data_IF_935052470444
#
_entry.id   IF_935052470444
#
_cell.length_a   1.000
_cell.length_b   1.000
_cell.length_c   1.000
_cell.angle_alpha   90.00
_cell.angle_beta   90.00
_cell.angle_gamma   90.00
#
_symmetry.space_group_name_H-M   'P 1'
#
loop_
_entity.id
_entity.type
_entity.pdbx_description
1 polymer ?
#
# COMPACT_ATOMS: atom_id res chain seq x y z
N UNK A 1 32.65 71.95 -32.01
CA UNK A 1 32.55 70.27 -32.72
C UNK A 1 32.01 69.51 -31.69
N UNK A 2 31.64 68.58 -32.22
CA UNK A 2 30.07 67.68 -31.60
C UNK A 2 29.13 68.16 -30.30
N UNK A 3 27.79 67.65 -30.72
CA UNK A 3 26.62 67.99 -29.94
C UNK A 3 26.60 66.73 -28.89
N UNK A 4 25.86 66.77 -27.87
CA UNK A 4 25.48 65.92 -27.03
C UNK A 4 24.63 64.99 -27.41
N UNK A 5 24.97 63.74 -27.58
CA UNK A 5 23.68 62.82 -27.61
C UNK A 5 23.20 62.88 -26.36
N UNK A 6 22.28 62.35 -25.42
CA UNK A 6 21.50 61.47 -24.92
C UNK A 6 20.17 60.66 -25.62
N UNK A 7 20.48 59.27 -25.00
CA UNK A 7 19.96 58.38 -26.08
C UNK A 7 18.82 57.80 -24.59
N UNK A 8 17.40 57.42 -25.39
CA UNK A 8 16.54 56.78 -24.53
C UNK A 8 16.80 55.78 -23.64
N UNK A 9 16.07 55.70 -22.59
CA UNK A 9 15.92 54.78 -21.81
C UNK A 9 15.18 53.62 -22.19
N UNK A 10 15.31 52.27 -22.87
CA UNK A 10 14.62 51.54 -23.20
C UNK A 10 13.94 51.00 -21.84
N UNK A 11 12.91 50.67 -21.14
CA UNK A 11 12.78 50.07 -20.26
C UNK A 11 12.08 48.98 -20.75
N UNK A 12 13.08 47.74 -19.86
CA UNK A 12 12.47 46.40 -20.15
C UNK A 12 12.02 45.97 -19.18
N UNK A 13 10.57 45.39 -19.44
CA UNK A 13 9.46 44.58 -18.85
C UNK A 13 10.26 42.98 -18.52
N UNK A 14 11.37 42.81 -17.59
CA UNK A 14 11.16 41.67 -17.10
C UNK A 14 9.67 41.07 -16.62
N UNK A 15 9.17 39.91 -17.45
CA UNK A 15 8.18 38.72 -17.17
C UNK A 15 9.01 37.56 -16.54
N UNK A 16 8.92 37.63 -15.21
CA UNK A 16 9.42 36.72 -14.07
C UNK A 16 8.77 35.66 -14.41
N UNK A 17 8.56 34.81 -15.75
CA UNK A 17 8.06 33.00 -15.65
C UNK A 17 8.41 32.62 -14.31
N UNK A 18 7.72 32.37 -13.34
CA UNK A 18 7.81 31.61 -12.76
C UNK A 18 7.83 29.77 -12.60
N UNK A 19 8.77 29.60 -13.15
CA UNK A 19 9.14 28.11 -12.84
C UNK A 19 9.04 27.35 -11.92
N UNK A 20 7.87 26.45 -12.22
CA UNK A 20 7.89 25.34 -10.67
C UNK A 20 9.48 24.91 -10.63
N UNK A 21 9.65 24.76 -9.37
CA UNK A 21 10.87 24.06 -8.85
C UNK A 21 10.29 22.21 -9.19
N UNK A 22 10.87 21.68 -9.87
CA UNK A 22 10.96 19.96 -9.69
C UNK A 22 11.85 19.64 -8.99
N UNK A 23 11.30 19.03 -7.56
CA UNK A 23 12.54 18.53 -7.25
C UNK A 23 12.17 17.56 -6.51
N UNK A 24 12.79 16.44 -6.81
CA UNK A 24 12.98 14.74 -6.65
C UNK A 24 11.44 13.75 -6.24
N UNK A 25 11.18 12.76 -7.09
CA UNK A 25 11.98 11.99 -8.16
C UNK A 25 10.74 11.58 -9.05
N UNK A 26 11.37 11.18 -10.17
CA UNK A 26 11.17 10.74 -11.50
C UNK A 26 9.90 9.03 -11.99
N UNK A 27 9.20 9.20 -10.48
CA UNK A 27 8.62 8.05 -10.39
C UNK A 27 7.22 8.62 -11.64
N UNK A 28 6.96 8.36 -12.33
CA UNK A 28 5.99 8.50 -13.55
C UNK A 28 4.05 8.89 -13.09
N UNK A 29 3.97 10.02 -12.47
CA UNK A 29 2.69 10.16 -12.01
C UNK A 29 2.07 10.07 -13.10
N UNK A 30 0.76 9.37 -13.60
CA UNK A 30 -0.18 10.06 -14.68
C UNK A 30 -0.92 11.09 -14.19
N UNK A 31 -0.72 12.44 -14.67
CA UNK A 31 -1.91 13.56 -14.12
C UNK A 31 -3.23 12.90 -14.06
N UNK A 32 -4.26 13.64 -13.02
CA UNK A 32 -5.14 13.66 -13.24
C UNK A 32 -6.04 14.19 -14.23
N UNK A 33 -6.94 13.62 -15.01
CA UNK A 33 -7.46 14.27 -16.15
C UNK A 33 -8.45 15.48 -15.87
N UNK A 34 -7.95 16.80 -16.17
CA UNK A 34 -8.31 18.22 -15.61
C UNK A 34 -9.71 18.53 -16.24
N UNK A 35 -9.91 17.79 -17.68
CA UNK A 35 -10.91 18.21 -18.73
C UNK A 35 -11.76 17.39 -18.34
N UNK A 36 -12.34 16.65 -17.48
CA UNK A 36 -13.21 15.65 -17.37
C UNK A 36 -14.57 16.34 -15.91
N UNK A 37 -15.59 16.68 -16.73
CA UNK A 37 -16.68 17.44 -15.47
C UNK A 37 -17.01 15.70 -14.66
N UNK A 38 -16.82 14.93 -15.25
CA UNK A 38 -17.92 13.30 -14.62
C UNK A 38 -16.44 11.86 -15.24
N UNK A 39 -15.52 12.10 -14.52
CA UNK A 39 -14.42 10.61 -14.72
C UNK A 39 -15.43 9.54 -13.86
N UNK A 40 -15.01 8.48 -14.68
CA UNK A 40 -15.59 7.02 -14.44
C UNK A 40 -14.25 6.33 -13.73
N UNK A 41 -14.38 6.17 -11.98
CA UNK A 41 -13.57 5.63 -11.49
C UNK A 41 -13.70 4.29 -11.14
N UNK A 42 -12.43 3.50 -11.26
CA UNK A 42 -12.65 2.18 -10.66
C UNK A 42 -11.78 1.78 -9.47
N UNK A 43 -12.50 0.86 -8.69
CA UNK A 43 -12.15 0.94 -7.72
C UNK A 43 -11.16 -0.98 -7.39
N UNK A 44 -10.13 -0.54 -6.84
CA UNK A 44 -9.44 -2.16 -6.56
C UNK A 44 -9.08 -2.23 -5.25
N UNK A 45 -9.88 -2.43 -4.34
CA UNK A 45 -9.93 -3.11 -3.10
C UNK A 45 -8.40 -4.25 -2.47
N UNK A 46 -7.97 -3.84 -1.71
CA UNK A 46 -6.82 -4.14 -1.00
C UNK A 46 -7.55 -4.13 0.70
N UNK A 47 -8.28 -5.29 0.98
CA UNK A 47 -9.06 -5.50 1.93
C UNK A 47 -8.75 -6.73 2.78
N UNK A 48 -8.89 -6.64 3.94
CA UNK A 48 -8.54 -7.97 5.19
C UNK A 48 -6.96 -8.23 4.86
N UNK A 49 -6.83 -9.85 5.05
CA UNK A 49 -5.11 -10.07 5.02
C UNK A 49 -4.53 -10.12 4.01
N UNK A 50 -3.34 -9.55 4.38
CA UNK A 50 -1.89 -9.83 3.33
C UNK A 50 -1.57 -11.34 3.38
N UNK A 51 -1.63 -11.57 1.76
CA UNK A 51 -1.23 -13.08 1.63
C UNK A 51 -2.29 -13.90 1.48
N UNK A 52 -3.33 -13.67 1.77
CA UNK A 52 -4.69 -14.67 1.33
C UNK A 52 -5.98 -13.42 0.92
N UNK A 53 -6.05 -12.51 1.83
CA UNK A 53 -7.42 -12.14 1.01
C UNK A 53 -6.96 -11.07 0.00
N UNK A 54 -5.46 -10.47 0.24
CA UNK A 54 -4.67 -9.70 -0.62
C UNK A 54 -3.44 -10.51 -1.59
N UNK A 55 -4.00 -11.38 -2.38
CA UNK A 55 -3.25 -12.26 -3.08
C UNK A 55 -3.51 -11.99 -4.49
N UNK A 56 -2.03 -12.54 -5.51
CA UNK A 56 -2.13 -12.00 -6.92
C UNK A 56 -3.08 -12.95 -7.28
N UNK A 57 -3.95 -13.94 -7.21
CA UNK A 57 -4.61 -14.21 -8.21
C UNK A 57 -5.93 -13.76 -8.54
N UNK A 58 -6.62 -13.14 -7.72
CA UNK A 58 -7.69 -11.96 -7.77
C UNK A 58 -7.37 -10.77 -8.86
N UNK A 59 -6.35 -10.05 -8.24
CA UNK A 59 -6.00 -9.08 -9.24
C UNK A 59 -5.33 -8.98 -10.74
N UNK A 60 -5.13 -10.25 -10.93
CA UNK A 60 -4.78 -10.70 -12.51
C UNK A 60 -6.72 -10.66 -12.95
N UNK A 61 -7.34 -11.10 -12.56
CA UNK A 61 -8.99 -10.59 -12.93
C UNK A 61 -9.70 -9.39 -13.27
N UNK A 62 -8.77 -8.42 -11.47
CA UNK A 62 -9.08 -7.50 -11.60
C UNK A 62 -8.25 -6.28 -12.61
N UNK A 63 -6.87 -6.70 -13.29
CA UNK A 63 -6.56 -5.86 -14.40
C UNK A 63 -6.96 -5.93 -15.39
N UNK A 64 -6.82 -7.32 -16.05
CA UNK A 64 -8.09 -7.58 -17.48
C UNK A 64 -9.09 -6.93 -17.16
N UNK A 65 -9.75 -6.68 -16.19
CA UNK A 65 -11.11 -6.24 -16.46
C UNK A 65 -11.38 -4.62 -16.30
N UNK A 66 -10.25 -3.72 -15.60
CA UNK A 66 -9.73 -2.54 -15.74
C UNK A 66 -9.46 -2.04 -17.20
N UNK A 67 -8.89 -3.14 -17.61
CA UNK A 67 -7.86 -2.64 -19.05
C UNK A 67 -9.07 -2.85 -20.00
N UNK A 68 -10.40 -3.32 -19.56
CA UNK A 68 -11.61 -3.28 -20.63
C UNK A 68 -12.30 -2.30 -20.02
N UNK A 69 -12.76 -2.12 -18.61
CA UNK A 69 -13.50 -0.64 -18.40
C UNK A 69 -13.03 0.41 -19.25
N UNK A 70 -11.87 0.59 -18.95
CA UNK A 70 -11.09 1.72 -19.31
C UNK A 70 -10.98 3.02 -18.29
N UNK A 71 -10.99 2.85 -17.13
CA UNK A 71 -11.49 4.18 -16.09
C UNK A 71 -10.58 4.88 -16.51
N UNK A 72 -11.27 6.74 -16.13
CA UNK A 72 -10.25 7.34 -16.19
C UNK A 72 -9.48 8.04 -14.94
N UNK A 73 -9.95 7.36 -13.41
CA UNK A 73 -9.06 7.28 -12.51
C UNK A 73 -9.31 5.64 -11.61
N UNK A 74 -7.98 5.16 -10.76
CA UNK A 74 -8.27 3.94 -10.28
C UNK A 74 -7.81 4.55 -9.21
N UNK A 75 -8.64 4.27 -8.11
CA UNK A 75 -8.37 4.10 -6.57
C UNK A 75 -8.34 2.97 -6.18
N UNK A 76 -7.45 3.25 -5.28
CA UNK A 76 -6.41 1.70 -4.41
C UNK A 76 -6.95 1.98 -3.45
N UNK A 77 -7.99 1.09 -3.06
CA UNK A 77 -8.61 1.46 -0.92
C UNK A 77 -7.71 0.28 -0.72
N UNK A 78 -7.03 0.75 0.49
CA UNK A 78 -6.27 -0.39 1.54
C UNK A 78 -6.78 0.23 2.43
N UNK A 79 -7.17 -1.36 3.33
CA UNK A 79 -7.87 -1.62 4.85
C UNK A 79 -7.21 -3.06 4.88
N UNK A 80 -6.14 -2.79 5.62
CA UNK A 80 -5.14 -4.20 5.50
C UNK A 80 -4.59 -3.83 7.05
N UNK A 81 -4.86 -5.01 8.37
CA UNK A 81 -3.92 -4.12 9.42
C UNK A 81 -3.89 -5.70 10.05
N UNK A 82 -2.62 -6.36 10.05
CA UNK A 82 -1.57 -7.35 10.34
C UNK A 82 -1.75 -7.14 11.52
N UNK A 83 -2.18 -6.13 12.49
CA UNK A 83 -2.00 -6.07 13.50
C UNK A 83 -3.64 -5.12 14.00
N UNK A 84 -4.75 -6.25 14.24
CA UNK A 84 -5.64 -5.46 14.89
C UNK A 84 -5.51 -5.98 16.32
N UNK A 85 -4.31 -5.57 16.50
CA UNK A 85 -3.80 -5.64 18.25
C UNK A 85 -4.08 -4.37 18.35
N UNK A 86 -5.01 -3.60 18.73
CA UNK A 86 -5.42 -2.71 19.53
C UNK A 86 -5.30 -4.04 21.21
N UNK A 87 -4.28 -3.10 22.07
CA UNK A 87 -3.63 -4.01 22.91
C UNK A 87 -5.07 -3.74 24.24
N UNK A 88 -6.23 -3.96 24.18
CA UNK A 88 -7.40 -3.57 24.89
C UNK A 88 -8.49 -4.32 24.19
N UNK A 89 -8.29 -5.35 23.00
CA UNK A 89 -9.37 -6.31 22.43
C UNK A 89 -8.85 -7.52 22.65
N UNK A 90 -9.63 -8.68 23.34
CA UNK A 90 -9.19 -9.86 24.15
C UNK A 90 -9.45 -10.88 22.59
N UNK A 91 -9.83 -10.11 22.08
CA UNK A 91 -10.78 -11.28 20.80
C UNK A 91 -9.81 -11.63 19.21
N UNK A 92 -8.39 -11.39 19.73
CA UNK A 92 -7.69 -11.03 17.65
C UNK A 92 -7.45 -12.66 17.70
N UNK A 93 -8.19 -13.30 16.41
CA UNK A 93 -7.99 -14.11 15.69
C UNK A 93 -6.83 -14.22 15.26
N UNK A 94 -5.55 -14.78 15.96
CA UNK A 94 -4.38 -15.23 14.68
C UNK A 94 -4.65 -15.80 13.41
N UNK A 95 -5.29 -16.09 13.28
CA UNK A 95 -5.43 -16.86 11.58
C UNK A 95 -6.05 -15.95 10.70
N UNK A 96 -6.06 -14.36 11.22
CA UNK A 96 -6.09 -13.50 10.16
C UNK A 96 -5.26 -12.28 9.99
N UNK A 97 -3.79 -12.90 10.70
CA UNK A 97 -2.86 -12.12 10.80
C UNK A 97 -1.79 -12.38 9.14
N UNK A 98 -1.76 -11.15 9.26
CA UNK A 98 -1.24 -11.43 7.18
C UNK A 98 0.29 -12.18 7.30
N UNK A 99 0.39 -12.60 6.45
CA UNK A 99 1.62 -13.70 6.01
C UNK A 99 2.45 -12.75 5.39
N UNK A 100 3.82 -13.66 5.30
CA UNK A 100 4.98 -12.68 4.87
C UNK A 100 5.31 -13.50 3.66
N UNK A 101 4.46 -12.76 2.25
CA UNK A 101 5.15 -13.17 1.08
C UNK A 101 5.68 -11.89 0.06
N UNK A 102 7.05 -11.45 0.91
CA UNK A 102 7.39 -10.20 -0.18
C UNK A 102 7.43 -9.85 -1.21
N UNK A 103 8.08 -11.38 -2.30
CA UNK A 103 7.92 -11.48 -3.73
C UNK A 103 6.92 -11.26 -4.10
N UNK A 104 5.77 -12.07 -3.48
CA UNK A 104 4.18 -11.75 -4.37
C UNK A 104 3.82 -10.21 -4.40
N UNK A 105 3.90 -9.53 -2.66
CA UNK A 105 3.60 -8.72 -2.98
C UNK A 105 3.96 -7.47 -3.69
N UNK A 106 5.33 -7.89 -3.91
CA UNK A 106 6.08 -6.71 -4.89
C UNK A 106 5.74 -7.16 -6.63
N UNK A 107 5.18 -8.28 -6.56
CA UNK A 107 5.03 -8.63 -8.10
C UNK A 107 3.16 -8.43 -8.27
N UNK A 108 2.79 -8.20 -7.24
CA UNK A 108 1.52 -7.27 -7.13
C UNK A 108 1.37 -5.89 -7.29
N UNK A 109 2.25 -5.20 -6.85
CA UNK A 109 2.35 -3.69 -6.81
C UNK A 109 2.92 -3.51 -8.35
N UNK A 110 3.83 -4.50 -8.84
CA UNK A 110 4.62 -4.66 -10.13
C UNK A 110 3.34 -4.71 -11.63
N UNK A 111 2.45 -5.57 -11.25
CA UNK A 111 0.75 -5.88 -12.35
C UNK A 111 0.23 -4.55 -12.07
N UNK A 112 -0.25 -4.14 -10.85
CA UNK A 112 -0.71 -3.07 -10.81
C UNK A 112 -0.10 -1.69 -11.07
N UNK A 113 1.05 -1.26 -11.03
CA UNK A 113 1.34 -0.11 -11.31
C UNK A 113 1.65 0.22 -13.11
N UNK A 114 2.49 -1.09 -13.52
CA UNK A 114 2.91 -1.68 -14.46
C UNK A 114 1.77 -1.30 -15.67
N UNK A 115 1.25 -2.40 -15.71
CA UNK A 115 -0.23 -2.64 -16.52
C UNK A 115 -1.08 -2.00 -16.53
N UNK A 116 -1.18 -1.09 -15.72
CA UNK A 116 -2.39 -0.11 -15.57
C UNK A 116 -1.63 1.09 -15.81
N UNK A 117 -0.27 1.32 -15.44
CA UNK A 117 0.39 3.22 -15.77
C UNK A 117 -0.29 3.83 -16.27
N UNK A 118 -1.03 3.72 -17.68
CA UNK A 118 -1.58 4.54 -18.86
C UNK A 118 -2.71 5.09 -18.30
N UNK A 119 -3.56 4.93 -16.62
CA UNK A 119 -4.65 5.48 -15.90
C UNK A 119 -3.89 5.76 -14.63
N UNK A 120 -4.52 7.29 -14.01
CA UNK A 120 -4.00 7.76 -12.70
C UNK A 120 -4.44 6.67 -11.73
N UNK A 121 -3.66 6.77 -10.83
CA UNK A 121 -3.70 5.43 -9.31
C UNK A 121 -3.51 6.18 -8.06
N UNK A 122 -4.83 6.83 -7.67
CA UNK A 122 -4.78 7.05 -6.65
C UNK A 122 -4.59 6.13 -5.16
N UNK A 123 -3.54 5.92 -3.61
CA UNK A 123 -3.93 5.30 -2.99
C UNK A 123 -4.61 5.80 -1.80
N UNK A 124 -5.74 5.13 -1.46
CA UNK A 124 -6.66 5.59 -0.20
C UNK A 124 -6.52 4.67 0.44
N UNK A 125 -5.85 4.96 1.91
CA UNK A 125 -6.16 4.38 2.98
C UNK A 125 -7.11 4.51 4.18
N UNK A 126 -7.47 3.29 4.13
CA UNK A 126 -8.71 3.56 5.62
C UNK A 126 -8.40 2.65 6.62
N UNK A 127 -7.49 2.14 6.74
CA UNK A 127 -6.22 1.30 7.60
C UNK A 127 -5.23 0.91 7.00
N UNK A 128 -3.56 0.76 7.72
CA UNK A 128 -2.82 0.37 6.97
C UNK A 128 -1.84 -0.15 8.41
N UNK A 129 -1.75 -1.49 8.97
CA UNK A 129 -0.75 -1.96 9.89
C UNK A 129 -0.08 -3.00 9.50
N UNK A 130 1.31 -2.87 9.87
CA UNK A 130 2.44 -4.39 9.04
C UNK A 130 2.34 -4.37 7.76
N UNK A 131 2.22 -5.58 6.95
CA UNK A 131 2.62 -5.35 5.44
C UNK A 131 1.66 -4.59 4.80
N UNK A 132 0.53 -4.44 5.01
CA UNK A 132 -0.30 -3.87 4.22
C UNK A 132 0.24 -2.17 4.08
N UNK A 133 1.32 -1.77 5.24
CA UNK A 133 1.86 -0.22 4.74
C UNK A 133 2.75 -0.59 4.14
N UNK A 134 3.58 -1.78 3.54
CA UNK A 134 4.43 -1.49 1.98
C UNK A 134 3.87 -1.45 1.37
N UNK A 135 2.37 -1.60 1.03
CA UNK A 135 1.48 -1.65 -0.41
C UNK A 135 1.46 -0.01 -0.50
N UNK A 136 0.66 0.73 0.87
CA UNK A 136 0.32 2.41 1.18
C UNK A 136 1.60 2.85 -0.10
N UNK A 137 3.02 2.73 0.77
CA UNK A 137 4.27 3.37 -0.06
C UNK A 137 4.64 2.90 -1.19
N UNK A 138 3.73 2.10 -2.25
CA UNK A 138 4.17 1.99 -3.39
C UNK A 138 3.66 2.96 -4.22
N UNK A 139 2.56 3.56 -4.10
CA UNK A 139 1.91 4.65 -4.83
C UNK A 139 2.11 6.20 -4.08
N UNK A 140 2.68 7.11 -5.16
CA UNK A 140 2.71 8.52 -4.71
C UNK A 140 2.07 9.21 -3.99
N UNK A 141 1.15 9.26 -4.79
CA UNK A 141 -0.43 10.24 -4.90
C UNK A 141 -1.13 9.26 -3.22
N UNK A 142 -0.97 9.48 -2.04
CA UNK A 142 -1.85 8.77 -0.76
C UNK A 142 -2.69 9.88 -0.78
N UNK A 143 -4.43 9.46 0.21
CA UNK A 143 -5.08 10.02 0.89
C UNK A 143 -5.32 9.30 1.82
N UNK A 144 -5.48 9.32 3.18
CA UNK A 144 -6.23 8.61 4.53
C UNK A 144 -7.43 9.23 4.56
N UNK A 145 -8.09 8.01 5.41
CA UNK A 145 -8.90 8.03 6.39
C UNK A 145 -9.12 8.91 7.24
N UNK A 146 -9.55 9.61 7.80
CA UNK A 146 -9.35 10.69 9.55
C UNK A 146 -8.85 9.56 10.79
N UNK A 147 -9.28 8.46 10.20
CA UNK A 147 -9.27 7.58 11.66
C UNK A 147 -8.02 5.95 11.07
N UNK A 148 -7.30 6.33 9.95
CA UNK A 148 -6.45 5.67 9.23
C UNK A 148 -5.33 5.77 10.03
N UNK A 149 -4.67 4.34 10.49
CA UNK A 149 -3.16 3.97 10.58
C UNK A 149 -2.62 3.62 9.64
N UNK A 150 -1.57 4.19 9.56
CA UNK A 150 -0.12 3.41 8.84
C UNK A 150 1.02 3.31 9.79
N UNK A 151 1.05 2.29 10.31
CA UNK A 151 2.17 1.84 10.98
C UNK A 151 2.90 0.38 10.73
N UNK A 152 3.50 -0.47 11.83
CA UNK A 152 4.14 -1.46 11.88
C UNK A 152 5.25 -2.51 10.81
N UNK A 153 5.76 -1.17 9.70
CA UNK A 153 6.88 -1.66 9.78
C UNK A 153 7.94 -2.01 9.76
N UNK A 154 7.92 -1.93 11.27
CA UNK A 154 9.04 -2.56 12.23
C UNK A 154 9.55 -3.78 12.18
N UNK A 155 8.13 -5.01 11.55
CA UNK A 155 7.55 -6.02 11.31
C UNK A 155 8.31 -6.65 10.36
N UNK A 156 8.61 -5.70 9.38
CA UNK A 156 9.88 -6.40 8.40
C UNK A 156 11.07 -6.23 9.03
N UNK A 157 11.64 -5.36 9.48
CA UNK A 157 13.10 -5.61 10.50
C UNK A 157 12.90 -7.17 11.49
N UNK A 158 11.65 -7.12 12.09
CA UNK A 158 11.59 -8.36 12.71
C UNK A 158 11.87 -9.53 12.19
N UNK A 159 11.99 -9.93 10.76
CA UNK A 159 11.77 -11.04 9.98
C UNK A 159 13.47 -11.11 10.27
N UNK A 160 14.39 -10.41 10.11
CA UNK A 160 16.08 -10.84 10.34
C UNK A 160 16.20 -11.12 11.97
N UNK A 161 15.05 -11.28 13.09
CA UNK A 161 15.46 -11.70 14.03
C UNK A 161 15.91 -13.16 14.46
N UNK A 162 15.96 -14.02 15.16
CA UNK A 162 16.48 -15.42 15.04
C UNK A 162 18.22 -15.82 14.95
N UNK A 163 19.01 -15.40 14.64
CA UNK A 163 19.74 -15.17 14.15
C UNK A 163 20.86 -14.86 15.10
N UNK A 164 21.88 -16.49 15.57
CA UNK A 164 22.68 -15.78 17.08
C UNK A 164 23.90 -15.47 16.74
N UNK A 165 24.47 -15.36 15.38
CA UNK A 165 25.58 -14.86 14.62
C UNK A 165 25.31 -13.58 14.39
N UNK A 166 25.76 -12.66 14.83
CA UNK A 166 26.55 -11.00 14.40
C UNK A 166 26.22 -10.56 13.16
N UNK A 167 26.98 -11.54 12.45
CA UNK A 167 27.39 -11.04 10.62
C UNK A 167 25.70 -11.30 9.79
N UNK A 168 25.51 -12.60 10.33
CA UNK A 168 24.75 -13.38 9.57
C UNK A 168 23.54 -12.20 9.96
N UNK A 169 23.21 -12.08 11.28
CA UNK A 169 22.00 -11.52 11.76
C UNK A 169 21.83 -9.68 10.97
N UNK A 170 22.86 -9.10 10.81
CA UNK A 170 23.03 -8.17 10.56
C UNK A 170 23.14 -8.16 8.86
N UNK A 171 23.52 -9.22 8.08
CA UNK A 171 23.04 -9.43 6.71
C UNK A 171 21.59 -9.37 5.85
N UNK A 172 20.95 -10.24 7.31
CA UNK A 172 19.36 -10.53 7.03
C UNK A 172 18.68 -9.27 7.33
N UNK A 173 18.86 -8.56 8.42
CA UNK A 173 18.24 -6.95 8.91
C UNK A 173 18.46 -6.74 7.41
N UNK A 174 19.93 -6.01 6.51
CA UNK A 174 20.19 -5.04 5.42
C UNK A 174 19.02 -5.74 4.20
N UNK A 175 19.03 -7.38 4.10
CA UNK A 175 18.35 -7.66 3.34
C UNK A 175 16.99 -7.65 3.38
N UNK A 176 16.51 -8.41 4.06
CA UNK A 176 14.85 -7.51 4.25
C UNK A 176 14.39 -5.83 4.61
N UNK A 177 15.26 -5.41 5.57
CA UNK A 177 15.00 -3.62 4.82
C UNK A 177 15.18 -3.41 3.75
N UNK A 178 16.16 -3.38 3.24
CA UNK A 178 16.45 -3.29 1.58
C UNK A 178 15.26 -3.89 0.96
N UNK A 179 14.42 -4.60 0.90
CA UNK A 179 13.28 -5.19 0.45
C UNK A 179 11.83 -4.63 0.40
N UNK A 180 11.81 -4.16 2.00
CA UNK A 180 10.95 -3.36 2.54
C UNK A 180 11.26 -1.42 2.03
N UNK A 181 12.81 -1.24 1.39
CA UNK A 181 12.55 0.14 1.18
C UNK A 181 12.61 0.43 -0.20
N UNK A 182 12.62 -0.85 -1.26
CA UNK A 182 12.11 -0.77 -2.78
C UNK A 182 10.54 -0.45 -2.77
N UNK A 183 9.59 -0.95 -1.47
CA UNK A 183 8.50 -0.44 -2.17
C UNK A 183 8.50 1.03 -2.04
N UNK A 184 8.52 1.83 -0.43
CA UNK A 184 8.93 3.37 -0.43
C UNK A 184 9.56 3.83 -1.57
N UNK A 185 10.92 3.01 -2.13
CA UNK A 185 11.07 4.05 -3.53
C UNK A 185 10.08 3.64 -5.07
N UNK A 186 9.83 2.56 -5.07
CA UNK A 186 8.84 2.40 -5.84
C UNK A 186 7.29 3.77 -5.95
N UNK A 187 7.66 4.09 -4.86
CA UNK A 187 6.14 5.03 -4.85
C UNK A 187 6.93 6.67 -4.62
N UNK A 188 8.30 6.31 -4.84
CA UNK A 188 9.27 7.68 -4.94
C UNK A 188 9.39 8.44 -3.49
N UNK A 189 9.47 7.95 -2.40
CA UNK A 189 9.45 7.91 -1.17
C UNK A 189 10.91 7.79 -0.39
N UNK A 190 11.73 9.20 0.22
CA UNK A 190 12.87 9.28 0.51
C UNK A 190 13.01 7.92 1.35
N UNK A 191 14.47 7.39 1.42
CA UNK A 191 14.87 6.27 2.26
C UNK A 191 15.34 6.67 3.95
N UNK A 192 14.99 7.62 3.98
CA UNK A 192 15.49 8.38 5.21
C UNK A 192 14.13 7.77 5.92
N UNK A 193 13.02 8.24 5.72
CA UNK A 193 11.57 7.70 6.12
C UNK A 193 11.36 6.29 6.23
N UNK A 194 11.67 5.62 5.10
CA UNK A 194 11.88 3.90 5.53
C UNK A 194 12.35 3.63 6.67
N UNK A 195 13.57 4.24 6.19
CA UNK A 195 14.85 3.62 7.60
C UNK A 195 13.92 4.07 8.95
N UNK A 196 12.89 5.22 9.22
CA UNK A 196 12.90 5.59 10.43
C UNK A 196 11.58 4.82 10.74
N UNK A 197 10.67 4.33 9.46
CA UNK A 197 9.43 2.89 9.90
C UNK A 197 10.10 1.79 9.71
N UNK A 198 11.15 1.61 10.08
CA UNK A 198 11.59 0.15 9.39
C UNK A 198 12.77 -0.16 10.66
N UNK A 199 13.08 0.84 11.37
CA UNK A 199 14.12 0.55 11.98
C UNK A 199 13.94 1.04 13.36
N UNK A 200 13.79 0.72 14.65
CA UNK A 200 13.72 1.45 16.03
C UNK A 200 14.59 2.44 16.10
N UNK A 201 15.86 2.42 15.56
CA UNK A 201 16.98 3.10 16.12
C UNK A 201 16.96 4.41 15.48
N UNK A 202 16.30 4.79 14.47
CA UNK A 202 16.48 5.81 13.36
C UNK A 202 15.33 6.91 14.22
N UNK A 203 15.62 8.03 14.26
CA UNK A 203 14.71 9.19 14.42
C UNK A 203 13.93 9.79 13.22
N UNK A 204 13.16 10.79 12.92
CA UNK A 204 12.94 11.61 11.97
C UNK A 204 12.21 12.94 12.05
N UNK A 205 12.74 13.61 11.33
CA UNK A 205 12.04 14.88 11.30
C UNK A 205 11.94 15.28 10.12
N UNK A 206 11.44 16.50 9.83
CA UNK A 206 10.77 17.22 8.32
C UNK A 206 11.47 18.50 8.77
N UNK A 207 11.41 19.17 7.58
CA UNK A 207 11.87 20.42 6.84
C UNK A 207 10.88 20.94 5.61
N UNK A 208 10.46 21.75 5.88
CA UNK A 208 9.62 22.91 4.84
C UNK A 208 9.97 23.66 4.25
N UNK A 209 10.00 22.91 2.45
CA UNK A 209 10.25 23.80 1.65
C UNK A 209 9.35 24.75 0.47
N UNK A 210 8.05 25.62 1.05
CA UNK A 210 6.99 26.17 1.01
C UNK A 210 6.03 25.02 0.87
N UNK A 211 5.40 24.39 0.04
CA UNK A 211 4.71 23.21 0.29
C UNK A 211 5.41 21.67 0.13
N UNK A 212 6.59 21.50 -0.14
CA UNK A 212 6.88 20.71 -0.48
C UNK A 212 7.94 19.97 0.95
N UNK A 213 7.59 18.85 1.53
CA UNK A 213 8.56 18.09 2.81
C UNK A 213 9.31 17.68 2.39
N UNK A 214 10.71 17.63 3.12
CA UNK A 214 12.44 17.24 3.03
C UNK A 214 12.34 16.55 4.28
N UNK A 215 11.99 15.28 4.18
CA UNK A 215 12.62 14.39 4.99
C UNK A 215 13.98 14.26 5.66
N UNK A 216 14.47 14.56 6.77
CA UNK A 216 15.75 14.45 7.79
C UNK A 216 15.66 12.90 8.87
N UNK A 217 16.70 12.11 8.66
CA UNK A 217 17.22 11.21 9.32
C UNK A 217 17.71 11.58 11.18
N UNK A 218 17.21 12.55 11.22
CA UNK A 218 17.70 13.21 12.53
C UNK A 218 16.89 13.66 13.29
N UNK A 219 16.45 15.25 14.23
CA UNK A 219 15.86 15.97 14.60
C UNK A 219 16.58 17.15 14.50
N UNK A 220 16.92 17.68 13.56
CA UNK A 220 17.72 18.88 13.08
C UNK A 220 15.95 19.54 12.18
N UNK A 221 14.89 19.18 11.36
CA UNK A 221 13.96 19.50 11.30
C UNK A 221 13.07 20.51 11.79
N UNK A 222 11.64 21.21 11.41
CA UNK A 222 11.36 22.14 11.70
C UNK A 222 10.27 20.67 12.99
N UNK A 223 9.89 20.02 12.49
CA UNK A 223 8.99 19.36 13.03
C UNK A 223 9.69 17.90 13.21
N UNK A 224 9.85 17.58 14.54
CA UNK A 224 10.52 16.46 14.71
C UNK A 224 9.07 15.18 14.80
N UNK A 225 8.89 14.21 13.93
CA UNK A 225 8.23 13.56 13.72
C UNK A 225 8.02 12.00 14.77
N UNK A 226 9.27 11.48 15.60
CA UNK A 226 9.74 10.76 16.12
C UNK A 226 11.36 11.45 16.31
N UNK A 227 11.44 10.60 17.67
CA UNK A 227 12.86 11.36 18.06
C UNK A 227 13.10 10.05 19.48
N UNK A 228 11.70 8.90 19.22
CA UNK A 228 12.18 7.66 20.13
C UNK A 228 13.47 6.78 19.61
N UNK A 229 14.04 6.19 20.78
CA UNK A 229 14.88 4.71 19.65
C UNK A 229 14.81 3.74 20.12
N UNK A 230 13.36 3.64 20.86
CA UNK A 230 13.08 2.21 21.16
C UNK A 230 11.26 1.74 20.34
N UNK A 231 11.40 2.43 19.31
CA UNK A 231 10.27 2.56 18.82
C UNK A 231 10.07 3.04 17.28
N UNK A 232 9.63 2.24 16.03
CA UNK A 232 9.75 3.09 14.85
C UNK A 232 8.57 4.23 14.68
N UNK A 233 8.65 5.06 13.86
CA UNK A 233 8.37 6.14 13.46
C UNK A 233 6.50 5.37 12.98
N UNK A 234 5.68 5.61 13.26
CA UNK A 234 3.85 5.90 12.80
C UNK A 234 2.83 6.46 12.46
N UNK A 235 2.86 6.97 11.53
CA UNK A 235 1.93 7.99 10.96
C UNK A 235 -0.16 7.42 11.36
N UNK A 236 -0.79 8.48 12.42
CA UNK A 236 -2.04 8.73 11.95
C UNK A 236 -2.40 9.61 10.85
N UNK A 237 -3.66 9.74 10.41
CA UNK A 237 -3.93 10.64 9.47
C UNK A 237 -3.96 11.58 9.44
N UNK A 238 -3.62 12.81 10.55
CA UNK A 238 -3.03 14.24 10.98
C UNK A 238 -2.14 14.41 10.65
N UNK A 239 -0.78 13.45 11.44
CA UNK A 239 0.47 13.44 11.48
C UNK A 239 0.78 13.35 9.92
N UNK A 240 0.23 12.77 9.19
CA UNK A 240 0.53 11.99 7.55
C UNK A 240 0.23 13.45 6.42
N UNK A 241 -0.86 13.85 7.10
CA UNK A 241 -1.13 15.14 6.40
C UNK A 241 -0.63 16.60 6.72
N UNK A 242 -0.07 16.66 7.78
CA UNK A 242 0.71 17.71 8.64
C UNK A 242 2.39 17.59 7.76
N UNK A 243 2.40 16.66 7.83
CA UNK A 243 3.89 16.94 7.54
C UNK A 243 3.80 16.33 6.08
N UNK A 244 2.86 16.83 5.33
CA UNK A 244 2.94 16.10 3.66
C UNK A 244 3.70 14.79 3.33
N UNK A 245 3.36 14.09 4.21
CA UNK A 245 3.21 12.70 3.73
C UNK A 245 1.66 12.25 2.64
N UNK A 246 0.53 12.58 3.63
CA UNK A 246 -0.64 12.40 2.77
C UNK A 246 -1.36 13.60 2.03
N UNK A 247 -1.61 13.72 0.92
CA UNK A 247 -1.80 14.77 -0.26
C UNK A 247 -3.21 15.45 0.36
N UNK A 248 -4.27 14.48 1.14
CA UNK A 248 -5.41 15.10 1.90
C UNK A 248 -6.01 13.64 2.83
N UNK A 249 -6.86 14.29 3.65
CA UNK A 249 -8.22 13.64 4.29
C UNK A 249 -8.86 13.47 3.70
N UNK A 250 -9.62 12.22 3.79
CA UNK A 250 -11.27 11.66 3.06
C UNK A 250 -11.70 10.31 3.71
N UNK A 251 -12.87 11.06 4.23
CA UNK A 251 -13.57 9.93 5.22
C UNK A 251 -14.42 8.83 3.89
N UNK A 252 -15.04 9.41 2.71
CA UNK A 252 -15.48 8.33 2.02
C UNK A 252 -15.32 9.10 0.38
N UNK A 253 -15.54 8.27 -0.50
CA UNK A 253 -14.88 8.19 -1.92
C UNK A 253 -15.33 9.34 -2.62
N UNK A 254 -16.55 10.65 -1.81
CA UNK A 254 -16.78 11.48 -2.58
C UNK A 254 -16.24 12.94 -2.02
N UNK A 255 -15.18 12.25 -0.75
CA UNK A 255 -14.82 13.26 -0.09
C UNK A 255 -13.37 13.27 -0.84
N UNK A 256 -12.88 12.19 -1.33
CA UNK A 256 -11.77 11.92 -1.65
C UNK A 256 -11.98 12.34 -3.37
N UNK A 257 -12.88 11.90 -3.94
CA UNK A 257 -13.20 12.54 -5.27
C UNK A 257 -13.16 14.43 -5.45
N UNK A 258 -13.49 14.68 -4.48
CA UNK A 258 -13.79 16.13 -4.55
C UNK A 258 -12.45 17.03 -4.09
N UNK A 259 -11.67 16.44 -2.75
CA UNK A 259 -10.07 16.36 -2.99
C UNK A 259 -9.45 16.24 -4.10
N UNK A 260 -9.75 15.01 -5.15
CA UNK A 260 -8.92 15.54 -6.42
C UNK A 260 -9.87 15.95 -7.66
N UNK A 261 -10.42 16.94 -7.22
CA UNK A 261 -10.87 18.23 -8.29
C UNK A 261 -12.21 17.67 -8.55
N UNK A 262 -13.19 16.65 -8.55
CA UNK A 262 -14.32 16.18 -9.11
C UNK A 262 -15.45 16.29 -8.01
N UNK A 263 -16.34 16.97 -8.76
CA UNK A 263 -18.00 17.29 -7.82
C UNK A 263 -19.13 15.67 -8.47
N UNK A 264 -18.78 15.09 -9.64
CA UNK A 264 -19.31 14.21 -9.82
C UNK A 264 -18.65 13.04 -10.56
N UNK A 265 -18.71 11.29 -10.17
CA UNK A 265 -18.13 10.66 -11.05
C UNK A 265 -18.59 9.46 -11.20
N UNK A 266 -18.79 8.75 -12.01
CA UNK A 266 -19.33 7.22 -12.08
C UNK A 266 -18.30 6.17 -11.75
N UNK A 267 -19.06 5.52 -11.02
CA UNK A 267 -18.50 4.41 -10.29
C UNK A 267 -18.19 3.43 -11.13
N UNK A 268 -17.59 2.53 -11.36
CA UNK A 268 -17.18 1.16 -11.93
C UNK A 268 -16.80 -0.20 -11.03
N UNK A 269 -18.20 -0.35 -10.49
CA UNK A 269 -17.45 -1.22 -9.72
C UNK A 269 -17.00 -2.65 -9.36
N UNK A 270 -17.05 -3.23 -10.89
CA UNK A 270 -16.95 -4.44 -11.40
C UNK A 270 -15.00 -5.31 -10.66
N UNK A 271 -14.38 -4.56 -10.07
CA UNK A 271 -13.14 -4.97 -9.31
C UNK A 271 -13.33 -5.19 -8.11
N UNK A 272 -14.21 -4.06 -7.39
CA UNK A 272 -14.53 -5.07 -5.89
C UNK A 272 -15.74 -5.91 -5.93
N UNK A 273 -16.42 -6.66 -7.72
CA UNK A 273 -17.04 -7.65 -7.20
C UNK A 273 -16.46 -8.81 -7.48
N UNK A 274 -15.24 -8.47 -8.41
CA UNK A 274 -14.14 -9.79 -8.69
C UNK A 274 -13.37 -10.16 -7.19
N UNK A 275 -13.51 -9.15 -6.63
CA UNK A 275 -12.37 -9.26 -5.82
C UNK A 275 -13.68 -9.61 -4.59
N UNK A 276 -14.48 -9.44 -4.03
CA UNK A 276 -15.47 -9.82 -3.04
C UNK A 276 -15.60 -11.17 -3.11
N UNK A 277 -16.21 -11.84 -4.63
CA UNK A 277 -16.38 -13.09 -5.21
C UNK A 277 -15.27 -14.48 -5.21
N UNK A 278 -13.77 -13.52 -5.10
CA UNK A 278 -13.01 -14.73 -4.41
C UNK A 278 -12.65 -14.70 -3.14
N UNK A 279 -13.10 -13.39 -2.24
CA UNK A 279 -12.45 -13.56 -0.62
C UNK A 279 -13.64 -14.96 -0.34
N UNK A 280 -14.90 -14.35 -0.31
CA UNK A 280 -15.99 -15.53 -0.42
C UNK A 280 -16.18 -16.69 -0.98
N UNK A 281 -15.31 -16.90 -1.92
CA UNK A 281 -15.35 -18.39 -2.29
C UNK A 281 -13.98 -19.13 -2.12
N UNK A 282 -13.12 -18.37 -1.86
CA UNK A 282 -11.74 -19.08 -0.99
C UNK A 282 -12.36 -19.51 0.52
N UNK A 283 -12.66 -18.28 1.41
CA UNK A 283 -12.98 -18.29 2.80
C UNK A 283 -13.78 -19.70 2.72
N UNK A 284 -15.09 -19.47 1.91
CA UNK A 284 -15.85 -20.93 2.21
C UNK A 284 -15.19 -22.16 1.44
N UNK A 285 -14.10 -22.32 0.38
CA UNK A 285 -13.46 -23.21 0.54
C UNK A 285 -12.47 -23.96 1.62
N UNK A 286 -11.65 -23.01 2.56
CA UNK A 286 -11.17 -23.15 3.60
C UNK A 286 -12.04 -23.92 4.33
N UNK A 287 -13.63 -23.46 4.91
CA UNK A 287 -13.99 -23.71 5.80
C UNK A 287 -14.71 -25.31 5.47
N UNK A 288 -14.65 -25.73 4.04
CA UNK A 288 -15.45 -27.01 3.49
C UNK A 288 -14.05 -27.65 3.65
N UNK A 289 -12.37 -27.15 3.94
CA UNK A 289 -11.41 -28.22 3.91
C UNK A 289 -11.42 -28.48 5.42
N UNK A 290 -11.52 -27.64 6.42
CA UNK A 290 -12.09 -28.09 7.69
C UNK A 290 -12.94 -29.04 7.77
N UNK A 291 -13.81 -29.15 7.55
CA UNK A 291 -15.04 -30.38 7.74
C UNK A 291 -14.62 -31.07 6.93
N UNK A 292 -14.17 -31.36 5.75
CA UNK A 292 -13.04 -32.82 5.11
C UNK A 292 -12.24 -33.18 5.83
N UNK A 293 -11.47 -32.19 6.10
CA UNK A 293 -10.29 -33.09 7.26
C UNK A 293 -10.89 -33.62 8.39
N UNK A 294 -11.65 -33.02 8.99
CA UNK A 294 -12.38 -33.61 10.32
C UNK A 294 -12.96 -34.70 10.02
N UNK A 295 -14.08 -34.94 8.97
CA UNK A 295 -14.74 -36.13 8.31
C UNK A 295 -14.01 -37.50 8.33
N UNK A 296 -12.71 -37.08 7.84
CA UNK A 296 -11.32 -37.62 7.43
C UNK A 296 -10.65 -38.84 8.90
N UNK A 297 -10.73 -38.12 9.88
CA UNK A 297 -9.78 -38.54 10.79
C UNK A 297 -11.29 -39.26 11.96
N UNK A 298 -12.29 -39.30 11.53
CA UNK A 298 -13.45 -40.09 11.84
C UNK A 298 -14.05 -41.26 11.44
N UNK A 299 -13.47 -41.10 9.63
CA UNK A 299 -13.51 -42.77 9.01
C UNK A 299 -12.86 -44.03 10.00
N UNK A 300 -13.97 -45.33 9.66
CA UNK A 300 -13.47 -46.53 10.18
C UNK A 300 -11.87 -46.51 9.39
N UNK A 301 -11.50 -47.33 10.03
CA UNK A 301 -9.78 -48.55 9.96
C UNK A 301 -9.96 -49.69 8.90
N UNK A 302 -11.46 -49.52 8.18
CA UNK A 302 -11.53 -50.78 7.05
C UNK A 302 -11.51 -50.28 5.72
N UNK A 303 -10.96 -50.96 4.91
CA UNK A 303 -10.79 -50.98 3.62
C UNK A 303 -11.95 -49.60 2.86
N UNK A 304 -13.00 -50.23 3.26
CA UNK A 304 -13.95 -48.96 2.77
C UNK A 304 -13.29 -47.60 2.98
N UNK A 305 -12.73 -47.68 4.31
CA UNK A 305 -12.52 -45.80 5.09
C UNK A 305 -11.29 -45.59 4.36
N UNK A 306 -10.36 -45.93 4.38
CA UNK A 306 -9.35 -45.66 3.40
C UNK A 306 -9.63 -45.33 2.11
N UNK A 307 -10.94 -45.68 1.25
CA UNK A 307 -11.41 -45.35 0.17
C UNK A 307 -12.28 -43.54 0.12
N UNK A 308 -13.03 -43.86 1.54
CA UNK A 308 -13.70 -42.80 1.78
C UNK A 308 -12.21 -41.45 2.46
N UNK A 309 -11.62 -41.72 3.41
CA UNK A 309 -10.58 -40.90 3.35
C UNK A 309 -9.75 -40.23 2.41
N UNK A 310 -9.29 -41.15 0.94
CA UNK A 310 -8.67 -40.79 0.02
C UNK A 310 -9.84 -39.79 -0.88
N UNK A 311 -11.04 -39.91 -0.58
CA UNK A 311 -11.15 -39.15 -1.58
C UNK A 311 -11.50 -37.69 -0.71
N UNK A 312 -11.27 -37.77 0.84
CA UNK A 312 -11.45 -36.33 1.33
C UNK A 312 -10.66 -36.02 1.29
N UNK A 313 -9.57 -36.31 1.13
CA UNK A 313 -8.04 -35.33 0.92
C UNK A 313 -7.88 -35.08 -0.41
N UNK A 314 -8.38 -36.00 -1.29
CA UNK A 314 -8.66 -35.48 -3.26
C UNK A 314 -9.26 -34.01 -3.11
N UNK A 315 -10.48 -34.03 -2.15
CA UNK A 315 -10.71 -32.84 -2.35
C UNK A 315 -10.15 -31.45 -1.71
N UNK A 316 -10.07 -31.71 -0.15
CA UNK A 316 -8.60 -30.94 0.05
C UNK A 316 -7.60 -30.35 -0.79
N UNK A 317 -6.85 -30.96 -1.58
CA UNK A 317 -6.00 -30.95 -2.75
C UNK A 317 -6.56 -29.95 -3.44
N UNK A 318 -7.87 -30.65 -3.98
CA UNK A 318 -8.19 -29.86 -5.15
C UNK A 318 -8.92 -28.35 -4.97
N UNK A 319 -9.00 -27.87 -3.78
CA UNK A 319 -9.25 -26.82 -3.13
C UNK A 319 -8.39 -25.45 -2.59
N UNK A 320 -7.48 -26.64 -2.38
CA UNK A 320 -5.62 -26.11 -2.32
C UNK A 320 -5.24 -25.27 -3.36
N UNK A 321 -5.32 -26.19 -4.77
CA UNK A 321 -4.97 -26.17 -6.22
C UNK A 321 -5.69 -25.03 -6.88
N UNK A 322 -7.41 -25.17 -6.06
CA UNK A 322 -7.77 -23.52 -6.97
C UNK A 322 -7.81 -22.49 -6.22
N UNK A 323 -7.35 -22.52 -4.93
CA UNK A 323 -7.10 -21.45 -4.12
C UNK A 323 -6.07 -21.26 -3.06
N UNK A 324 -5.01 -20.82 -3.61
CA UNK A 324 -3.55 -20.81 -2.80
C UNK A 324 -3.80 -20.77 -1.34
N UNK A 325 -4.36 -19.53 -1.14
CA UNK A 325 -4.85 -18.73 0.15
C UNK A 325 -5.27 -20.56 1.01
N UNK A 326 -6.40 -21.21 0.63
CA UNK A 326 -6.40 -22.62 1.55
C UNK A 326 -5.19 -23.47 1.68
N UNK A 327 -4.50 -23.67 0.96
CA UNK A 327 -2.89 -23.92 1.77
C UNK A 327 -2.32 -23.33 2.86
N UNK A 328 -2.57 -21.99 2.76
CA UNK A 328 -1.65 -21.39 4.16
C UNK A 328 -2.38 -21.44 4.65
#
# INVERSE_FOLDING_TARGET
>A
MHPSRILPTVLALVVSSCAFAQTASDVSRKALPSTLSTPKVYVIPMHGQMGTDIHPQPYKAIVADAKKVKPDIIIIELKSADIDNNFYLKNDDQKEAGQVHMEEYRDLVKSLREELSDVPQVMWIQDSVGFGSLMAFAWPDMYMTSDARLWGLQKVAQLASGWSDPDVAAKMLAAWTGIGKGFLQQGGYPLELGDAMLLPEKTLSVKFEGRDSSWLPDTSGVWIVDSSKDSTVNFDATTAEDTGLADGVADTREDLMFLLGYREFENADSGEKIFNDYVESWRKSYDRCKEWLDAAQNVDEGIKGFGQRKSLFEKVIGAMKQYPAVER
#
